data_IF_093404633190
#
_entry.id   IF_093404633190
#
_cell.length_a   1.000
_cell.length_b   1.000
_cell.length_c   1.000
_cell.angle_alpha   90.00
_cell.angle_beta   90.00
_cell.angle_gamma   90.00
#
_symmetry.space_group_name_H-M   'P 1'
#
loop_
_entity.id
_entity.type
_entity.pdbx_description
1 polymer ?
#
# COMPACT_ATOMS: atom_id res chain seq x y z
N UNK A 1 7.50 20.55 -50.47
CA UNK A 1 8.09 19.03 -50.70
C UNK A 1 6.78 18.18 -49.30
N UNK A 2 5.77 18.16 -49.85
CA UNK A 2 4.49 17.35 -49.55
C UNK A 2 4.59 16.05 -48.58
N UNK A 3 4.40 16.25 -47.01
CA UNK A 3 4.20 15.16 -46.42
C UNK A 3 3.33 14.88 -46.56
N UNK A 4 2.08 13.69 -47.30
CA UNK A 4 1.29 12.77 -47.61
C UNK A 4 1.25 12.21 -46.22
N UNK A 5 -0.06 12.24 -44.96
CA UNK A 5 -0.72 11.61 -43.90
C UNK A 5 -1.58 11.12 -43.76
N UNK A 6 -1.52 9.62 -44.39
CA UNK A 6 -2.10 8.35 -45.26
C UNK A 6 -3.25 7.79 -43.75
N UNK A 7 -4.19 8.28 -43.33
CA UNK A 7 -5.25 8.39 -42.17
C UNK A 7 -5.53 6.71 -42.84
N UNK A 8 -4.83 5.08 -41.57
CA UNK A 8 -5.21 4.08 -42.28
C UNK A 8 -6.89 4.11 -41.26
N UNK A 9 -7.92 3.67 -41.51
CA UNK A 9 -9.18 3.16 -40.86
C UNK A 9 -9.23 1.88 -40.64
N UNK A 10 -9.51 1.42 -39.27
CA UNK A 10 -9.52 -0.01 -38.97
C UNK A 10 -11.40 0.77 -38.54
N UNK A 11 -11.78 -1.12 -38.86
CA UNK A 11 -13.24 -0.54 -38.62
C UNK A 11 -13.23 -1.18 -37.29
N UNK A 12 -14.18 -0.44 -36.44
CA UNK A 12 -14.61 -1.08 -35.37
C UNK A 12 -15.84 -1.96 -35.43
N UNK A 13 -15.46 -3.33 -35.39
CA UNK A 13 -16.51 -4.40 -34.96
C UNK A 13 -17.42 -4.44 -33.57
N UNK A 14 -18.49 -3.74 -33.63
CA UNK A 14 -19.53 -3.53 -32.51
C UNK A 14 -20.06 -4.81 -32.10
N UNK A 15 -19.72 -6.01 -31.37
CA UNK A 15 -20.68 -6.91 -30.63
C UNK A 15 -21.67 -6.28 -30.04
N UNK A 16 -23.18 -6.21 -30.47
CA UNK A 16 -24.17 -6.02 -29.53
C UNK A 16 -24.39 -7.51 -29.04
N UNK A 17 -24.92 -7.61 -27.77
CA UNK A 17 -25.08 -8.81 -26.56
C UNK A 17 -25.88 -8.34 -26.22
N UNK A 18 -27.28 -8.20 -26.33
CA UNK A 18 -28.07 -8.41 -25.36
C UNK A 18 -28.20 -9.14 -24.73
N UNK A 19 -28.64 -9.43 -23.84
CA UNK A 19 -28.91 -10.51 -22.45
C UNK A 19 -30.16 -9.73 -21.45
N UNK A 20 -31.20 -10.02 -21.19
CA UNK A 20 -32.05 -9.75 -20.49
C UNK A 20 -32.19 -10.81 -19.21
N UNK A 21 -32.29 -10.13 -17.53
CA UNK A 21 -32.96 -11.14 -17.12
C UNK A 21 -33.03 -10.20 -15.42
N UNK A 22 -34.43 -9.85 -15.01
CA UNK A 22 -34.77 -9.22 -14.08
C UNK A 22 -34.95 -11.01 -12.97
N UNK A 23 -34.49 -10.32 -11.84
CA UNK A 23 -35.27 -11.65 -10.57
C UNK A 23 -35.02 -10.63 -9.41
N UNK A 24 -36.52 -9.99 -9.03
CA UNK A 24 -37.04 -9.54 -7.74
C UNK A 24 -37.27 -10.61 -7.07
N UNK A 25 -36.31 -10.50 -5.84
CA UNK A 25 -36.77 -11.15 -4.55
C UNK A 25 -37.22 -9.91 -3.33
N UNK A 26 -38.13 -9.80 -3.54
CA UNK A 26 -38.96 -9.17 -2.40
C UNK A 26 -39.41 -10.49 -0.62
N UNK A 27 -38.45 -9.78 0.09
CA UNK A 27 -38.34 -10.60 1.43
C UNK A 27 -38.69 -9.30 2.33
N UNK A 28 -39.85 -9.71 2.97
CA UNK A 28 -39.84 -8.88 4.16
C UNK A 28 -40.35 -9.55 5.34
N UNK A 29 -39.39 -9.25 6.21
CA UNK A 29 -39.61 -9.77 7.40
C UNK A 29 -40.16 -9.20 8.78
N UNK A 30 -40.97 -8.93 8.79
CA UNK A 30 -42.06 -8.55 10.22
C UNK A 30 -42.02 -9.24 11.09
N UNK A 31 -41.33 -8.45 12.24
CA UNK A 31 -41.63 -8.33 13.82
C UNK A 31 -40.36 -9.25 14.36
N UNK A 32 -39.99 -9.20 15.68
CA UNK A 32 -40.49 -8.86 16.84
C UNK A 32 -39.51 -8.18 17.77
N UNK A 33 -40.48 -7.65 18.26
CA UNK A 33 -39.80 -6.65 19.89
C UNK A 33 -40.01 -7.43 21.63
N UNK A 34 -39.01 -8.08 21.33
CA UNK A 34 -38.61 -9.42 22.66
C UNK A 34 -38.13 -8.57 23.86
N UNK A 35 -38.89 -8.30 25.14
CA UNK A 35 -38.91 -7.61 26.07
C UNK A 35 -37.66 -8.51 27.41
N UNK A 36 -36.59 -8.32 27.41
CA UNK A 36 -36.26 -8.85 29.08
C UNK A 36 -35.34 -10.26 29.11
N UNK A 37 -33.76 -9.71 28.98
CA UNK A 37 -33.41 -10.84 29.43
C UNK A 37 -32.20 -9.98 30.72
N UNK A 38 -32.40 -10.79 31.78
CA UNK A 38 -30.96 -10.38 32.83
C UNK A 38 -29.66 -9.83 32.70
N UNK A 39 -29.69 -8.79 33.09
CA UNK A 39 -28.50 -8.52 33.60
C UNK A 39 -27.14 -9.75 34.49
N UNK A 40 -26.40 -10.81 34.11
CA UNK A 40 -25.92 -11.39 34.87
C UNK A 40 -24.05 -11.13 34.07
N UNK A 41 -23.64 -9.86 34.92
CA UNK A 41 -22.64 -9.56 34.80
C UNK A 41 -21.00 -10.75 34.96
N UNK A 42 -20.71 -10.76 34.10
CA UNK A 42 -19.50 -11.82 33.63
C UNK A 42 -18.52 -11.59 34.76
N UNK A 43 -17.90 -11.75 35.91
CA UNK A 43 -16.13 -11.48 36.56
C UNK A 43 -15.77 -11.82 34.85
N UNK A 44 -15.00 -10.68 35.12
CA UNK A 44 -14.07 -10.40 33.81
C UNK A 44 -12.33 -11.12 35.01
N UNK A 45 -12.26 -12.35 33.40
CA UNK A 45 -10.99 -12.63 33.78
C UNK A 45 -10.10 -11.98 33.39
N UNK A 46 -9.17 -11.46 34.15
CA UNK A 46 -8.07 -10.02 33.92
C UNK A 46 -7.12 -11.12 32.43
N UNK A 47 -7.31 -10.96 31.63
CA UNK A 47 -6.42 -10.82 30.35
C UNK A 47 -5.13 -11.01 30.81
N UNK A 48 -4.41 -12.17 31.26
CA UNK A 48 -3.14 -12.53 31.55
C UNK A 48 -1.93 -12.27 30.41
N UNK A 49 -2.22 -10.92 30.05
CA UNK A 49 -1.06 -10.58 28.54
C UNK A 49 0.12 -11.50 29.59
N UNK A 50 0.12 -12.39 28.69
CA UNK A 50 1.92 -13.18 28.76
C UNK A 50 2.17 -12.62 27.50
N UNK A 51 2.76 -11.18 27.58
CA UNK A 51 3.93 -10.42 26.45
C UNK A 51 5.25 -11.39 26.42
N UNK A 52 4.63 -11.90 25.10
CA UNK A 52 5.52 -12.75 24.58
C UNK A 52 6.72 -11.74 24.08
N UNK A 53 7.31 -11.49 24.81
CA UNK A 53 8.92 -10.77 24.94
C UNK A 53 9.79 -11.41 23.42
N UNK A 54 9.36 -11.16 22.54
CA UNK A 54 10.21 -12.33 20.91
C UNK A 54 11.32 -11.51 21.17
N UNK A 55 12.44 -11.79 21.28
CA UNK A 55 13.76 -11.51 21.33
C UNK A 55 13.91 -10.59 19.21
N UNK A 56 13.41 -9.47 19.40
CA UNK A 56 13.45 -8.49 18.41
C UNK A 56 15.33 -8.36 18.80
N UNK A 57 15.67 -9.11 17.80
CA UNK A 57 17.54 -8.67 17.44
C UNK A 57 17.78 -7.17 17.32
N UNK A 58 17.97 -6.55 17.99
CA UNK A 58 18.26 -5.31 18.11
C UNK A 58 19.14 -4.79 16.68
N UNK A 59 18.67 -4.34 15.06
CA UNK A 59 19.46 -4.06 14.15
C UNK A 59 20.34 -2.47 14.66
N UNK A 60 21.55 -2.42 14.24
CA UNK A 60 22.01 -1.13 14.37
C UNK A 60 21.03 -0.35 13.88
N UNK A 61 21.84 0.97 14.50
CA UNK A 61 20.85 2.10 14.12
C UNK A 61 21.56 2.27 12.68
N UNK A 62 21.15 2.83 11.98
CA UNK A 62 21.21 3.40 10.14
C UNK A 62 21.63 4.69 10.39
N UNK A 63 21.62 5.80 11.62
CA UNK A 63 21.99 7.34 11.44
C UNK A 63 21.50 8.07 11.10
N UNK A 64 19.94 7.12 10.31
CA UNK A 64 18.67 8.26 9.54
C UNK A 64 17.56 7.86 10.60
N UNK A 65 17.24 9.10 11.50
CA UNK A 65 15.88 9.20 12.42
C UNK A 65 14.21 8.37 11.96
N UNK A 66 14.43 9.04 10.46
CA UNK A 66 13.19 8.43 10.16
C UNK A 66 13.32 6.83 9.82
N UNK A 67 14.68 6.09 9.13
CA UNK A 67 14.41 5.04 8.60
C UNK A 67 14.49 4.05 10.04
N UNK A 68 14.95 4.88 11.12
CA UNK A 68 15.04 3.67 12.17
C UNK A 68 14.08 3.51 13.03
N UNK A 69 13.13 5.00 12.73
CA UNK A 69 12.08 4.24 13.03
C UNK A 69 10.72 3.65 12.65
N UNK A 70 11.18 3.59 11.40
CA UNK A 70 10.36 2.68 10.25
C UNK A 70 10.73 1.53 10.74
N UNK A 71 11.86 1.17 10.39
CA UNK A 71 12.44 -0.17 10.32
C UNK A 71 12.74 -1.07 11.85
N UNK A 72 11.96 -0.41 12.75
CA UNK A 72 11.56 -0.46 14.60
C UNK A 72 9.79 -0.94 14.32
N UNK A 73 9.52 -0.37 13.32
CA UNK A 73 7.98 -0.46 13.47
C UNK A 73 7.54 -1.85 12.47
N UNK A 74 7.82 -1.56 11.48
CA UNK A 74 8.45 -3.05 10.49
C UNK A 74 9.06 -4.28 11.46
N UNK A 75 10.07 -4.29 12.10
CA UNK A 75 10.15 -4.90 12.91
C UNK A 75 8.65 -5.63 13.73
N UNK A 76 8.10 -4.71 14.44
CA UNK A 76 7.05 -4.61 15.49
C UNK A 76 6.03 -5.33 14.79
N UNK A 77 5.82 -5.18 13.56
CA UNK A 77 4.51 -5.53 12.61
C UNK A 77 3.81 -4.19 12.82
N UNK A 78 4.04 -3.22 13.36
CA UNK A 78 2.76 -2.26 13.86
C UNK A 78 2.85 -1.00 12.74
N UNK A 79 1.30 -1.87 11.51
CA UNK A 79 1.23 -0.57 11.09
C UNK A 79 0.50 0.36 10.92
N UNK A 80 0.11 0.99 12.44
CA UNK A 80 -0.34 2.42 12.40
C UNK A 80 1.13 3.00 12.64
N UNK A 81 1.93 2.30 13.26
CA UNK A 81 3.41 3.46 12.97
C UNK A 81 3.76 3.35 12.18
N UNK A 82 4.31 2.40 10.72
CA UNK A 82 4.34 2.57 9.98
C UNK A 82 3.45 3.74 8.75
N UNK A 83 2.39 3.81 9.34
CA UNK A 83 0.87 4.43 8.39
C UNK A 83 1.26 6.20 8.80
N UNK A 84 1.82 6.40 10.15
CA UNK A 84 1.85 7.61 10.49
C UNK A 84 3.11 8.06 10.10
N UNK A 85 4.50 7.63 9.59
CA UNK A 85 5.49 8.04 9.13
C UNK A 85 5.20 8.33 8.01
N UNK A 86 4.12 7.78 7.07
CA UNK A 86 3.59 8.46 5.42
C UNK A 86 3.41 9.72 5.19
N UNK A 87 4.40 10.23 4.21
CA UNK A 87 4.02 11.18 3.77
C UNK A 87 3.16 11.40 2.77
N UNK A 88 1.95 11.71 3.12
CA UNK A 88 1.01 12.53 1.95
C UNK A 88 1.05 13.61 1.17
N UNK A 89 1.07 13.39 0.08
CA UNK A 89 1.02 14.53 -1.09
C UNK A 89 -0.37 14.83 -1.27
N UNK A 90 -0.80 15.84 -1.41
CA UNK A 90 -1.82 16.85 -2.09
C UNK A 90 -2.12 16.55 -3.47
N UNK A 91 -2.99 15.99 -3.98
CA UNK A 91 -3.40 15.28 -5.43
C UNK A 91 -4.84 15.69 -5.87
N UNK A 92 -5.12 15.68 -6.97
CA UNK A 92 -5.76 15.85 -7.63
C UNK A 92 -6.89 14.68 -7.59
N UNK A 93 -8.21 14.27 -7.20
CA UNK A 93 -8.80 13.07 -7.42
C UNK A 93 -9.65 13.03 -8.99
N UNK A 94 -9.81 11.29 -8.99
CA UNK A 94 -10.56 11.11 -10.05
C UNK A 94 -11.70 10.49 -10.04
N UNK A 95 -12.81 10.98 -10.46
CA UNK A 95 -14.49 9.66 -10.00
C UNK A 95 -13.93 8.33 -11.02
N UNK A 96 -12.96 8.22 -12.32
CA UNK A 96 -13.12 7.31 -12.66
C UNK A 96 -11.62 6.28 -12.50
N UNK A 97 -11.58 5.71 -11.74
CA UNK A 97 -9.87 5.20 -11.44
C UNK A 97 -9.42 5.02 -12.72
N UNK A 98 -8.25 5.48 -13.74
CA UNK A 98 -7.26 5.01 -14.84
C UNK A 98 -6.12 3.81 -14.39
N UNK A 99 -6.01 2.68 -14.76
CA UNK A 99 -5.45 1.49 -14.66
C UNK A 99 -4.16 1.55 -14.01
N UNK A 100 -3.20 2.54 -14.53
CA UNK A 100 -2.17 2.97 -14.80
C UNK A 100 -2.05 4.80 -14.03
N UNK A 101 -1.13 5.17 -13.30
CA UNK A 101 -0.84 6.32 -13.29
C UNK A 101 -1.34 7.69 -12.81
N UNK A 102 -3.43 7.31 -12.84
CA UNK A 102 -3.91 8.13 -12.67
C UNK A 102 -3.74 8.57 -11.17
N UNK A 103 -4.55 9.67 -10.93
CA UNK A 103 -4.73 9.98 -9.53
C UNK A 103 -5.79 9.40 -8.61
N UNK A 104 -5.40 9.88 -7.58
CA UNK A 104 -6.27 8.91 -6.21
C UNK A 104 -7.60 9.08 -6.84
N UNK A 105 -8.52 8.07 -6.45
CA UNK A 105 -10.37 7.55 -6.27
C UNK A 105 -10.45 9.02 -5.32
N UNK A 106 -11.19 9.87 -5.68
CA UNK A 106 -12.42 11.07 -5.58
C UNK A 106 -12.86 10.52 -3.87
N UNK A 107 -13.38 10.38 -2.80
CA UNK A 107 -13.69 10.39 -1.68
C UNK A 107 -15.31 10.32 -1.89
N UNK A 108 -16.24 9.53 -1.55
CA UNK A 108 -17.94 10.33 -1.89
C UNK A 108 -18.27 11.26 -1.62
N UNK A 109 -18.78 11.40 -2.81
CA UNK A 109 -19.57 13.32 -2.34
C UNK A 109 -18.45 14.66 -3.13
N UNK A 110 -17.62 13.93 -3.01
CA UNK A 110 -16.22 15.11 -3.70
C UNK A 110 -16.27 14.95 -5.15
N UNK A 111 -16.03 16.15 -5.36
CA UNK A 111 -16.21 16.55 -6.91
C UNK A 111 -14.66 16.15 -7.60
N UNK A 112 -15.06 15.51 -8.99
CA UNK A 112 -13.27 15.60 -9.84
C UNK A 112 -12.67 16.85 -9.59
N UNK A 113 -11.33 16.15 -9.65
CA UNK A 113 -10.16 17.65 -9.44
C UNK A 113 -9.87 17.97 -8.44
N UNK A 114 -10.83 17.48 -6.88
CA UNK A 114 -10.09 17.98 -6.32
C UNK A 114 -8.97 17.46 -5.05
N UNK A 115 -8.24 18.22 -4.30
CA UNK A 115 -7.48 18.06 -3.99
C UNK A 115 -7.21 17.26 -2.61
N UNK A 116 -7.04 16.22 -2.59
CA UNK A 116 -7.38 14.77 -1.48
C UNK A 116 -5.60 13.95 -1.21
N UNK A 117 -5.24 14.23 0.06
CA UNK A 117 -4.23 13.29 0.62
C UNK A 117 -3.91 12.34 0.16
N UNK A 118 -2.55 11.83 -0.76
CA UNK A 118 -2.15 10.65 -1.03
C UNK A 118 -0.76 10.51 -1.30
N UNK A 119 -0.51 8.93 -0.97
CA UNK A 119 1.14 8.90 -1.23
C UNK A 119 1.09 7.35 -2.22
N UNK A 120 1.99 7.86 -3.28
CA UNK A 120 2.21 6.94 -4.28
C UNK A 120 2.60 5.46 -3.80
N UNK A 121 1.89 4.15 -4.29
CA UNK A 121 2.40 3.04 -4.22
C UNK A 121 1.35 2.01 -4.85
N UNK A 122 1.39 0.88 -4.63
CA UNK A 122 0.16 -0.14 -5.55
C UNK A 122 1.46 -1.42 -5.58
N UNK A 123 0.87 -1.88 -6.37
CA UNK A 123 1.40 -3.26 -7.41
C UNK A 123 2.54 -2.71 -8.63
N UNK A 124 1.99 -3.60 -9.60
CA UNK A 124 3.14 -3.27 -11.14
C UNK A 124 2.67 -1.86 -11.56
N UNK A 125 1.59 -1.74 -11.49
CA UNK A 125 1.30 -0.30 -12.12
C UNK A 125 1.03 0.62 -10.79
N UNK A 126 2.36 1.54 -10.98
CA UNK A 126 1.82 2.69 -9.55
C UNK A 126 0.49 3.06 -9.50
N UNK A 127 0.06 3.60 -8.10
CA UNK A 127 -1.24 4.49 -7.84
C UNK A 127 -0.72 5.21 -6.93
N UNK A 128 -1.93 5.80 -6.90
CA UNK A 128 -1.88 7.25 -6.09
C UNK A 128 -2.98 6.81 -4.46
N UNK A 129 -2.12 6.26 -3.33
CA UNK A 129 -3.23 5.46 -2.49
C UNK A 129 -3.56 7.03 -1.54
N UNK A 130 -4.75 7.06 -1.10
CA UNK A 130 -4.92 7.64 0.25
C UNK A 130 -5.03 6.94 1.29
N UNK A 131 -5.48 7.22 2.48
CA UNK A 131 -4.94 6.78 3.89
C UNK A 131 -5.46 5.70 4.10
N UNK A 132 -6.71 5.63 3.85
CA UNK A 132 -7.42 4.05 4.49
C UNK A 132 -6.75 2.94 3.32
N UNK A 133 -6.36 3.34 1.72
CA UNK A 133 -6.24 2.75 1.20
C UNK A 133 -4.72 2.08 1.11
N UNK A 134 -3.77 3.07 1.74
CA UNK A 134 -2.26 2.95 2.17
C UNK A 134 -2.48 1.97 3.60
N UNK A 135 -3.40 2.05 4.11
CA UNK A 135 -3.51 1.25 5.13
C UNK A 135 -3.83 -0.45 4.91
N UNK A 136 -4.88 -0.50 4.20
CA UNK A 136 -4.99 -1.93 3.59
C UNK A 136 -3.84 -2.55 2.71
N UNK A 137 -2.71 -1.81 1.87
CA UNK A 137 -1.75 -2.31 1.72
C UNK A 137 -0.81 -2.01 2.41
N UNK A 138 -0.54 -1.52 3.84
CA UNK A 138 0.32 -1.94 4.55
C UNK A 138 -0.30 -3.09 5.81
N UNK A 139 -1.52 -3.49 5.56
CA UNK A 139 -1.96 -5.05 6.45
C UNK A 139 -1.83 -6.14 5.58
N UNK A 140 -1.60 -5.85 4.23
CA UNK A 140 -0.98 -6.76 3.18
C UNK A 140 0.37 -7.13 3.13
N UNK A 141 1.06 -5.84 3.54
CA UNK A 141 2.42 -6.25 3.23
C UNK A 141 2.76 -6.61 5.21
N UNK A 142 2.19 -6.69 5.59
CA UNK A 142 3.17 -6.75 7.07
C UNK A 142 1.95 -7.98 7.76
N UNK A 143 1.21 -8.29 7.15
CA UNK A 143 0.19 -9.48 7.52
C UNK A 143 1.53 -10.97 7.21
N UNK A 144 2.18 -10.65 6.64
CA UNK A 144 3.25 -11.67 6.55
C UNK A 144 4.28 -12.18 7.40
N UNK A 145 4.49 -10.91 8.50
CA UNK A 145 5.53 -10.85 9.60
C UNK A 145 7.04 -10.93 8.23
N UNK A 146 6.85 -10.01 7.58
CA UNK A 146 8.17 -9.56 6.74
C UNK A 146 9.17 -9.29 7.63
N UNK A 147 10.88 -9.80 6.76
CA UNK A 147 11.44 -9.14 7.58
C UNK A 147 12.22 -8.04 6.65
N UNK A 148 13.08 -7.34 7.37
CA UNK A 148 13.89 -6.23 6.10
C UNK A 148 15.01 -7.12 5.39
N UNK A 149 14.96 -7.54 4.38
CA UNK A 149 15.94 -7.57 3.65
C UNK A 149 17.24 -6.73 3.35
N UNK A 150 16.68 -5.69 2.92
CA UNK A 150 18.38 -4.84 2.81
C UNK A 150 17.57 -3.51 2.86
N UNK A 151 18.65 -2.45 2.69
CA UNK A 151 18.29 -1.04 2.66
C UNK A 151 19.39 -0.48 2.21
N UNK A 152 18.77 0.07 0.57
CA UNK A 152 19.96 1.14 -0.27
C UNK A 152 19.64 2.37 -0.13
N UNK A 153 20.23 3.34 -0.40
CA UNK A 153 20.42 4.69 -0.77
C UNK A 153 20.06 4.55 -2.24
N UNK A 154 19.07 5.19 -2.74
CA UNK A 154 18.30 5.60 -4.07
C UNK A 154 18.58 6.73 -4.00
N UNK A 155 18.94 7.32 -5.59
CA UNK A 155 19.26 8.43 -6.26
C UNK A 155 17.98 8.40 -7.35
N UNK A 156 16.79 9.20 -6.65
CA UNK A 156 15.67 9.68 -8.01
C UNK A 156 16.80 10.49 -9.06
N UNK A 157 16.58 9.75 -10.36
CA UNK A 157 16.63 10.11 -11.43
C UNK A 157 16.20 11.57 -12.07
N UNK A 158 15.18 12.12 -11.27
CA UNK A 158 14.66 13.76 -12.09
C UNK A 158 15.18 14.91 -10.84
N UNK A 159 16.49 14.95 -10.48
CA UNK A 159 17.21 16.00 -9.39
C UNK A 159 16.34 16.72 -8.89
N UNK A 160 15.54 16.30 -7.95
CA UNK A 160 14.65 16.06 -6.62
C UNK A 160 16.03 16.27 -5.79
N UNK A 161 16.84 17.44 -4.80
CA UNK A 161 17.80 16.97 -4.08
C UNK A 161 17.57 16.50 -2.67
N UNK A 162 16.78 15.73 -2.67
CA UNK A 162 16.66 14.85 -1.17
C UNK A 162 17.39 13.50 -1.29
N UNK A 163 18.40 13.23 -0.75
CA UNK A 163 18.68 11.58 -0.44
C UNK A 163 17.52 10.95 -0.15
N UNK A 164 17.40 9.70 -1.19
CA UNK A 164 16.07 9.01 -0.26
C UNK A 164 16.86 7.18 0.08
N UNK A 165 16.12 6.41 0.48
CA UNK A 165 16.32 5.21 0.94
C UNK A 165 15.24 3.91 0.36
N UNK A 166 15.80 3.25 -0.38
CA UNK A 166 14.94 1.93 -0.91
C UNK A 166 14.95 1.11 0.37
N UNK A 167 13.98 0.48 0.84
CA UNK A 167 13.68 -0.52 2.03
C UNK A 167 13.43 -1.27 1.48
N UNK A 168 13.80 -2.45 1.15
CA UNK A 168 13.29 -4.14 0.57
C UNK A 168 12.90 -5.01 1.81
N UNK A 169 11.91 -5.30 1.79
CA UNK A 169 11.35 -6.65 2.46
C UNK A 169 11.48 -8.08 2.00
N UNK A 170 11.51 -9.07 2.97
CA UNK A 170 11.02 -10.81 2.52
C UNK A 170 10.44 -10.67 0.84
N UNK A 171 10.55 -11.91 0.75
CA UNK A 171 9.25 -12.29 0.00
C UNK A 171 8.31 -12.77 0.73
N UNK A 172 7.34 -11.60 0.27
CA UNK A 172 5.77 -12.02 0.28
C UNK A 172 5.26 -13.12 -0.03
N UNK A 173 4.84 -14.65 0.49
CA UNK A 173 3.66 -15.93 0.34
C UNK A 173 2.66 -14.79 -0.56
N UNK A 174 1.99 -13.91 -0.38
CA UNK A 174 0.89 -13.49 -0.92
C UNK A 174 0.73 -13.34 -1.63
N UNK A 175 1.77 -12.12 -2.01
CA UNK A 175 1.77 -11.25 -3.65
C UNK A 175 2.47 -12.03 -4.41
N UNK A 176 3.13 -13.03 -4.22
CA UNK A 176 4.78 -13.62 -4.79
C UNK A 176 5.67 -12.90 -5.28
N UNK A 177 6.21 -11.83 -4.64
CA UNK A 177 6.93 -10.76 -4.85
C UNK A 177 6.97 -10.49 -3.42
N UNK A 178 8.55 -9.16 -3.42
CA UNK A 178 9.19 -8.54 -2.48
C UNK A 178 8.67 -7.23 -2.20
N UNK A 179 7.67 -6.73 -1.46
CA UNK A 179 6.96 -5.39 -1.03
C UNK A 179 8.54 -4.35 -0.72
N UNK A 180 8.68 -3.28 -1.24
CA UNK A 180 9.54 -1.72 -0.94
C UNK A 180 8.09 -0.97 -0.22
N UNK A 181 9.62 0.02 0.40
CA UNK A 181 9.15 1.11 0.92
C UNK A 181 10.26 2.22 0.28
N UNK A 182 10.02 3.52 -0.27
CA UNK A 182 10.91 4.48 -0.40
C UNK A 182 10.98 6.05 0.66
N UNK A 183 11.57 6.22 1.34
CA UNK A 183 11.97 6.54 2.48
C UNK A 183 12.79 8.23 2.51
N UNK A 184 12.27 9.01 3.00
CA UNK A 184 13.36 10.39 2.90
C UNK A 184 13.85 11.00 4.23
N UNK A 185 13.98 11.80 4.26
CA UNK A 185 14.32 12.46 6.04
C UNK A 185 13.23 13.09 6.40
N UNK A 186 11.93 13.41 5.39
CA UNK A 186 10.72 13.38 5.48
C UNK A 186 9.61 12.45 6.14
N UNK A 187 9.74 11.39 5.39
CA UNK A 187 8.62 10.60 5.95
C UNK A 187 8.89 9.40 4.53
N UNK A 188 8.19 7.99 4.42
CA UNK A 188 7.83 7.33 3.72
C UNK A 188 7.34 8.20 2.50
N UNK A 189 7.20 7.55 1.64
CA UNK A 189 6.99 8.73 -0.04
C UNK A 189 6.36 7.86 -0.79
N UNK A 190 6.71 6.17 -0.56
CA UNK A 190 6.22 5.44 -1.43
C UNK A 190 5.60 3.86 -0.55
N UNK A 191 4.79 3.29 -1.55
CA UNK A 191 4.72 1.85 -0.60
C UNK A 191 4.33 0.97 -1.57
N UNK A 192 4.85 -0.07 -2.18
CA UNK A 192 4.61 -1.19 -3.53
C UNK A 192 4.82 -2.61 -2.52
N UNK A 193 3.70 -3.10 -2.89
CA UNK A 193 3.39 -4.35 -2.44
C UNK A 193 4.13 -5.01 -3.48
N UNK A 194 5.06 -4.88 -4.12
CA UNK A 194 5.55 -5.96 -5.19
C UNK A 194 5.01 -6.23 -6.50
N UNK A 195 6.21 -6.33 -7.13
CA UNK A 195 5.66 -6.70 -8.94
C UNK A 195 6.19 -7.76 -9.80
N UNK A 196 5.88 -8.98 -8.47
CA UNK A 196 6.42 -10.21 -9.30
C UNK A 196 8.58 -10.30 -9.02
N UNK A 197 9.16 -9.15 -8.54
CA UNK A 197 10.75 -9.41 -8.37
C UNK A 197 11.02 -10.09 -7.17
N UNK A 198 11.52 -11.05 -7.02
CA UNK A 198 12.05 -11.37 -5.50
C UNK A 198 13.27 -10.25 -5.25
N UNK A 199 13.03 -10.59 -3.47
CA UNK A 199 13.92 -9.27 -2.89
C UNK A 199 15.45 -9.56 -3.27
N UNK A 200 16.00 -10.27 -3.35
CA UNK A 200 16.83 -10.67 -4.30
C UNK A 200 17.76 -10.28 -5.45
N UNK A 201 16.44 -10.41 -6.31
CA UNK A 201 16.38 -9.46 -7.48
C UNK A 201 16.05 -8.01 -7.42
N UNK A 202 15.28 -7.38 -6.84
CA UNK A 202 15.09 -6.40 -6.31
C UNK A 202 16.43 -5.63 -5.62
N UNK A 203 17.46 -6.12 -4.89
CA UNK A 203 18.56 -6.09 -4.47
C UNK A 203 19.65 -6.04 -5.30
N UNK A 204 19.60 -6.66 -5.90
CA UNK A 204 20.72 -6.52 -7.47
C UNK A 204 20.98 -5.54 -7.94
N UNK A 205 19.49 -4.67 -7.73
CA UNK A 205 19.37 -3.08 -8.87
C UNK A 205 20.31 -2.03 -7.84
N UNK A 206 20.63 -2.44 -7.09
CA UNK A 206 21.21 -1.13 -5.84
C UNK A 206 22.78 -1.90 -5.66
N UNK A 207 23.15 -0.71 -5.41
CA UNK A 207 24.99 -0.81 -5.12
C UNK A 207 25.32 -0.03 -4.08
N UNK A 208 24.79 0.98 -3.35
CA UNK A 208 24.73 1.31 -1.94
C UNK A 208 23.61 1.09 -1.32
N UNK A 209 24.07 -0.16 -0.17
CA UNK A 209 23.72 -0.84 1.08
C UNK A 209 24.04 -0.20 2.28
N UNK A 210 22.87 0.32 2.81
CA UNK A 210 23.04 0.74 4.37
C UNK A 210 22.85 -0.29 5.12
N UNK A 211 21.66 -1.25 4.64
CA UNK A 211 22.14 -2.73 5.54
C UNK A 211 22.25 -3.89 4.19
N UNK A 212 22.86 -4.77 4.17
CA UNK A 212 23.35 -5.81 3.14
C UNK A 212 22.04 -6.47 3.15
N UNK A 213 21.91 -7.17 1.81
CA UNK A 213 21.19 -8.39 1.47
C UNK A 213 22.06 -9.63 2.63
N UNK A 214 21.32 -10.63 3.15
CA UNK A 214 21.69 -11.72 3.55
C UNK A 214 21.94 -12.73 2.08
N UNK A 215 23.29 -13.17 2.66
CA UNK A 215 24.35 -13.71 1.39
C UNK A 215 23.80 -15.37 1.41
#
# INVERSE_FOLDING_TARGET
MGVSWQKSFVPIVLFFLAGSSLALVSACDDGDESPGQATAQPSALAPSAAASSANHSSRPSTGVEVLDRLLTAIDQGDRDAVLDIVRFQSKSCETQISAAGGGPECPSGTAAGSLVPAVEGGRCQGAWLRRDQAGEVLDLVLSADPEVFAVSKWRPTSGTASLAYTVILSDSPLVHAAPSMVVTDEGVISINAGCSASAREMASRYTEFVILPPT
#
